data_IF_967126351391
#
_entry.id   IF_967126351391
#
_cell.length_a   1.000
_cell.length_b   1.000
_cell.length_c   1.000
_cell.angle_alpha   90.00
_cell.angle_beta   90.00
_cell.angle_gamma   90.00
#
_symmetry.space_group_name_H-M   'P 1'
#
loop_
_entity.id
_entity.type
_entity.pdbx_description
1 polymer ?
#
# COMPACT_ATOMS: atom_id res chain seq x y z
N UNK A 1 -14.46 1.46 -23.40
CA UNK A 1 -13.57 0.50 -22.47
C UNK A 1 -15.14 -1.04 -22.74
N UNK A 2 -14.73 -1.80 -23.11
CA UNK A 2 -14.90 -3.03 -22.92
C UNK A 2 -14.96 -3.81 -22.15
N UNK A 3 -15.78 -4.45 -21.42
CA UNK A 3 -15.69 -5.84 -20.54
C UNK A 3 -16.19 -6.95 -20.94
N UNK A 4 -15.53 -7.72 -20.84
CA UNK A 4 -15.79 -9.07 -21.24
C UNK A 4 -15.81 -9.94 -19.94
N UNK A 5 -16.74 -10.69 -19.32
CA UNK A 5 -16.44 -11.74 -18.55
C UNK A 5 -17.03 -12.97 -18.93
N UNK A 6 -16.02 -14.16 -19.71
CA UNK A 6 -15.85 -15.61 -19.84
C UNK A 6 -15.98 -16.22 -18.66
N UNK A 7 -17.09 -16.67 -18.46
CA UNK A 7 -17.83 -17.46 -17.41
C UNK A 7 -17.24 -19.19 -17.38
N UNK A 8 -16.58 -19.34 -19.23
CA UNK A 8 -16.52 -20.63 -19.77
C UNK A 8 -15.76 -21.65 -19.00
N UNK A 9 -16.16 -22.86 -18.66
CA UNK A 9 -16.42 -23.76 -17.82
C UNK A 9 -14.69 -24.08 -18.25
N UNK A 10 -13.89 -23.86 -19.10
CA UNK A 10 -12.90 -24.68 -19.99
C UNK A 10 -11.44 -23.65 -19.78
N UNK A 11 -11.60 -22.36 -19.10
CA UNK A 11 -10.36 -22.46 -18.46
C UNK A 11 -9.21 -22.05 -19.79
N UNK A 12 -9.02 -21.68 -20.69
CA UNK A 12 -8.47 -21.45 -21.88
C UNK A 12 -8.10 -19.94 -22.03
N UNK A 13 -9.04 -19.25 -22.18
CA UNK A 13 -9.47 -18.06 -22.50
C UNK A 13 -9.27 -16.81 -21.07
N UNK A 14 -9.15 -17.46 -19.85
CA UNK A 14 -9.12 -16.17 -18.95
C UNK A 14 -10.92 -16.27 -17.96
N UNK A 15 -10.67 -15.50 -16.59
CA UNK A 15 -12.09 -15.39 -16.29
C UNK A 15 -12.43 -14.31 -16.68
N UNK A 16 -12.07 -12.96 -16.59
CA UNK A 16 -12.12 -11.77 -17.10
C UNK A 16 -11.26 -11.02 -18.08
N UNK A 17 -12.03 -9.92 -18.93
CA UNK A 17 -11.02 -9.81 -20.24
C UNK A 17 -11.66 -8.29 -20.01
N UNK A 18 -10.69 -7.07 -20.02
CA UNK A 18 -11.24 -5.75 -20.39
C UNK A 18 -10.10 -5.22 -20.94
N UNK A 19 -11.30 -4.58 -22.44
CA UNK A 19 -10.35 -4.28 -24.03
C UNK A 19 -10.41 -2.87 -24.00
N UNK A 20 -9.66 -2.74 -24.28
CA UNK A 20 -9.37 -0.64 -25.15
C UNK A 20 -10.48 -1.00 -26.59
N UNK A 21 -11.18 -0.36 -26.71
CA UNK A 21 -11.83 0.06 -27.91
C UNK A 21 -10.67 0.37 -28.99
N UNK A 22 -9.86 1.32 -28.71
CA UNK A 22 -8.93 1.64 -29.62
C UNK A 22 -7.80 0.86 -30.36
N UNK A 23 -7.20 0.11 -29.12
CA UNK A 23 -5.88 -0.57 -29.85
C UNK A 23 -6.00 -2.17 -30.01
N UNK A 24 -7.08 -2.51 -29.64
CA UNK A 24 -7.39 -4.30 -28.62
C UNK A 24 -6.46 -4.57 -28.01
N UNK A 25 -5.70 -3.99 -27.29
CA UNK A 25 -5.28 -4.68 -26.16
C UNK A 25 -6.13 -4.95 -25.14
N UNK A 26 -5.81 -5.90 -24.44
CA UNK A 26 -6.82 -6.41 -23.27
C UNK A 26 -5.75 -6.85 -22.24
N UNK A 27 -6.52 -6.62 -21.17
CA UNK A 27 -5.82 -6.84 -19.45
C UNK A 27 -6.79 -7.94 -19.11
N UNK A 28 -6.22 -9.32 -18.74
CA UNK A 28 -6.72 -10.76 -18.39
C UNK A 28 -6.67 -10.32 -17.01
N UNK A 29 -7.84 -11.43 -16.56
CA UNK A 29 -7.39 -12.49 -15.60
C UNK A 29 -7.85 -13.80 -15.48
N UNK A 30 -6.79 -15.02 -15.55
CA UNK A 30 -7.40 -16.47 -15.87
C UNK A 30 -7.50 -16.90 -14.20
N UNK A 31 -7.79 -15.93 -12.87
CA UNK A 31 -8.45 -16.49 -11.86
C UNK A 31 -9.12 -15.49 -11.14
N UNK A 32 -10.06 -15.88 -10.59
CA UNK A 32 -11.23 -15.13 -9.76
C UNK A 32 -10.90 -15.23 -8.68
N UNK A 33 -10.01 -15.59 -7.79
CA UNK A 33 -9.37 -15.32 -6.69
C UNK A 33 -8.56 -16.51 -6.25
N UNK A 34 -7.71 -15.97 -5.52
CA UNK A 34 -6.83 -17.21 -4.11
C UNK A 34 -6.83 -16.80 -2.94
N UNK A 35 -7.26 -17.93 -2.57
CA UNK A 35 -7.59 -18.05 -0.55
C UNK A 35 -6.67 -18.91 -0.36
N UNK A 36 -6.39 -18.37 1.42
CA UNK A 36 -5.44 -19.12 2.43
C UNK A 36 -6.30 -19.39 2.98
N UNK A 37 -6.40 -20.42 3.83
CA UNK A 37 -7.27 -20.67 5.58
C UNK A 37 -6.30 -21.53 6.39
N UNK A 38 -6.63 -21.17 7.54
CA UNK A 38 -6.37 -22.13 8.43
C UNK A 38 -7.16 -23.56 8.16
N UNK A 39 -6.85 -24.94 8.45
CA UNK A 39 -7.26 -26.55 8.30
C UNK A 39 -7.57 -26.64 10.34
N UNK A 40 -8.82 -27.41 10.75
CA UNK A 40 -8.76 -27.92 11.71
C UNK A 40 -7.54 -28.42 12.48
N UNK A 41 -6.68 -28.30 11.94
CA UNK A 41 -4.87 -28.25 12.30
C UNK A 41 -4.06 -27.50 12.64
N UNK A 42 -4.60 -26.23 12.74
CA UNK A 42 -3.73 -24.89 12.61
C UNK A 42 -2.98 -24.70 11.73
N UNK A 43 -2.95 -25.86 10.37
CA UNK A 43 -1.91 -25.38 8.96
C UNK A 43 -2.79 -24.78 8.13
N UNK A 44 -1.87 -23.59 7.50
CA UNK A 44 -2.26 -23.09 6.47
C UNK A 44 -2.14 -23.51 5.42
N UNK A 45 -3.37 -23.80 4.75
CA UNK A 45 -3.42 -24.44 3.13
C UNK A 45 -3.56 -22.91 2.15
N UNK A 46 -3.52 -23.21 1.32
CA UNK A 46 -3.85 -22.25 0.25
C UNK A 46 -4.53 -23.26 -1.31
N UNK A 47 -5.82 -22.03 -1.87
CA UNK A 47 -6.12 -22.87 -3.28
C UNK A 47 -6.64 -21.79 -4.22
N UNK A 48 -7.27 -22.17 -4.92
CA UNK A 48 -7.64 -21.30 -6.36
C UNK A 48 -9.18 -21.48 -5.68
N UNK A 49 -9.78 -20.32 -6.07
CA UNK A 49 -11.47 -20.25 -6.60
C UNK A 49 -11.91 -20.53 -8.07
N UNK A 50 -12.20 -21.93 -8.23
CA UNK A 50 -12.58 -22.50 -9.50
C UNK A 50 -13.60 -23.75 -9.54
N UNK A 51 -13.93 -24.22 -10.11
CA UNK A 51 -15.21 -25.21 -10.57
C UNK A 51 -14.09 -26.19 -9.94
N UNK A 52 -13.16 -26.57 -11.17
CA UNK A 52 -11.72 -27.60 -10.88
C UNK A 52 -11.44 -27.81 -9.69
N UNK A 53 -11.46 -26.93 -8.77
CA UNK A 53 -10.86 -26.96 -7.55
C UNK A 53 -12.70 -27.55 -6.59
N UNK A 54 -13.42 -27.55 -6.62
CA UNK A 54 -14.85 -28.10 -6.07
C UNK A 54 -15.78 -26.78 -5.45
N UNK A 55 -15.08 -25.62 -5.98
CA UNK A 55 -16.07 -24.41 -5.69
C UNK A 55 -17.54 -24.74 -6.67
N UNK A 56 -18.56 -23.89 -6.10
CA UNK A 56 -19.55 -24.05 -6.62
C UNK A 56 -19.87 -22.68 -6.84
N UNK A 57 -19.58 -22.27 -8.35
CA UNK A 57 -19.72 -20.36 -8.91
C UNK A 57 -20.89 -20.51 -9.47
N UNK A 58 -21.70 -19.80 -8.97
CA UNK A 58 -23.00 -18.92 -9.65
C UNK A 58 -22.85 -17.80 -9.87
N UNK A 59 -22.75 -16.78 -11.24
CA UNK A 59 -23.38 -15.70 -11.58
C UNK A 59 -24.15 -15.00 -12.10
N UNK A 60 -24.54 -14.08 -11.53
CA UNK A 60 -25.76 -13.28 -11.59
C UNK A 60 -25.31 -11.60 -12.74
N UNK A 61 -25.94 -11.83 -13.80
CA UNK A 61 -25.34 -10.17 -14.86
C UNK A 61 -26.52 -9.16 -14.25
N UNK A 62 -26.06 -7.73 -14.11
CA UNK A 62 -27.22 -6.43 -13.92
C UNK A 62 -26.84 -5.72 -15.29
N UNK A 63 -27.05 -4.69 -15.19
CA UNK A 63 -27.02 -3.42 -16.60
C UNK A 63 -25.90 -3.01 -16.33
N UNK A 64 -24.83 -2.90 -15.12
CA UNK A 64 -23.78 -2.27 -14.69
C UNK A 64 -22.68 -3.14 -13.97
N UNK A 65 -22.75 -4.67 -14.42
CA UNK A 65 -21.78 -5.81 -13.92
C UNK A 65 -22.25 -6.84 -13.24
N UNK A 66 -21.68 -7.87 -12.51
CA UNK A 66 -21.81 -8.87 -12.30
C UNK A 66 -21.67 -8.97 -10.52
N UNK A 67 -22.74 -10.03 -10.37
CA UNK A 67 -22.57 -10.90 -8.66
C UNK A 67 -22.01 -12.04 -9.35
N UNK A 68 -21.02 -12.36 -8.35
CA UNK A 68 -20.51 -13.98 -8.63
C UNK A 68 -20.53 -14.53 -7.28
N UNK A 69 -21.84 -15.83 -6.77
CA UNK A 69 -21.49 -16.26 -5.55
C UNK A 69 -20.52 -17.75 -5.39
N UNK A 70 -19.96 -17.54 -4.69
CA UNK A 70 -19.01 -18.55 -4.34
C UNK A 70 -19.42 -19.48 -3.00
N UNK A 71 -19.13 -20.57 -3.53
CA UNK A 71 -19.42 -21.72 -2.04
C UNK A 71 -18.36 -23.45 -2.26
N UNK A 72 -18.08 -23.34 -1.18
CA UNK A 72 -17.17 -24.69 -1.14
C UNK A 72 -17.68 -25.66 0.28
N UNK A 73 -18.73 -26.74 -0.11
CA UNK A 73 -19.11 -27.51 1.25
C UNK A 73 -18.04 -27.96 1.40
N UNK A 74 -17.30 -28.74 1.04
CA UNK A 74 -16.21 -29.55 1.69
C UNK A 74 -15.28 -28.73 2.68
N UNK A 75 -14.75 -27.46 2.57
CA UNK A 75 -14.05 -26.44 3.57
C UNK A 75 -15.18 -25.54 4.51
N UNK A 76 -16.80 -25.34 3.60
CA UNK A 76 -17.73 -24.89 4.71
C UNK A 76 -17.61 -23.34 4.58
N UNK A 77 -16.88 -22.94 3.14
CA UNK A 77 -16.98 -21.34 3.05
C UNK A 77 -17.91 -20.49 2.25
N UNK A 78 -18.09 -19.84 1.98
CA UNK A 78 -19.49 -19.08 1.01
C UNK A 78 -18.90 -17.30 1.16
N UNK A 79 -18.62 -16.90 0.14
CA UNK A 79 -18.54 -15.39 -0.45
C UNK A 79 -18.74 -15.23 -1.75
N UNK A 80 -19.40 -13.91 -1.95
CA UNK A 80 -19.74 -13.06 -3.36
C UNK A 80 -18.67 -12.00 -3.13
N UNK A 81 -18.43 -11.99 -4.74
CA UNK A 81 -18.02 -11.20 -5.47
C UNK A 81 -18.79 -10.23 -6.43
N UNK A 82 -18.40 -8.71 -5.95
CA UNK A 82 -19.52 -7.89 -7.14
C UNK A 82 -18.33 -7.50 -7.78
N UNK A 83 -18.65 -6.94 -9.33
CA UNK A 83 -17.88 -6.95 -10.46
C UNK A 83 -18.82 -5.86 -10.72
N UNK A 84 -18.22 -4.69 -11.09
CA UNK A 84 -19.49 -2.94 -11.03
C UNK A 84 -18.46 -2.10 -12.28
N UNK A 85 -18.79 -2.27 -13.34
CA UNK A 85 -17.95 -1.35 -13.84
C UNK A 85 -19.29 0.22 -14.09
N UNK A 86 -18.24 1.04 -13.68
CA UNK A 86 -18.74 2.74 -13.91
C UNK A 86 -17.67 3.40 -14.85
N UNK A 87 -18.03 3.80 -16.15
CA UNK A 87 -17.24 4.36 -17.01
C UNK A 87 -15.95 3.68 -17.37
N UNK A 88 -14.80 4.38 -16.59
CA UNK A 88 -13.53 3.46 -16.95
C UNK A 88 -12.79 2.78 -15.89
N UNK A 89 -13.83 2.54 -15.08
CA UNK A 89 -13.01 1.82 -13.70
C UNK A 89 -14.45 0.49 -13.48
N UNK A 90 -13.08 0.05 -13.33
CA UNK A 90 -14.18 -1.86 -12.67
C UNK A 90 -13.73 -1.89 -11.06
N UNK A 91 -15.00 -1.93 -10.15
CA UNK A 91 -14.45 -2.17 -8.99
C UNK A 91 -15.11 -3.66 -8.47
N UNK A 92 -13.86 -4.00 -7.87
CA UNK A 92 -13.84 -5.66 -7.19
C UNK A 92 -14.30 -5.43 -5.44
N UNK A 93 -15.47 -5.41 -5.37
CA UNK A 93 -16.15 -5.44 -3.70
C UNK A 93 -16.29 -6.92 -3.09
N UNK A 94 -15.81 -7.42 -2.16
CA UNK A 94 -16.67 -8.79 -1.38
C UNK A 94 -17.05 -7.82 -0.31
N UNK A 95 -18.24 -8.02 -0.12
CA UNK A 95 -18.89 -7.53 0.77
C UNK A 95 -18.85 -8.41 2.04
N UNK A 96 -18.35 -7.76 3.26
CA UNK A 96 -18.34 -8.29 4.32
C UNK A 96 -19.36 -9.65 5.14
N UNK A 97 -19.91 -8.87 4.82
CA UNK A 97 -21.32 -9.87 5.45
C UNK A 97 -21.57 -11.35 5.08
N UNK A 98 -21.52 -11.18 3.50
CA UNK A 98 -21.00 -12.10 2.78
C UNK A 98 -20.03 -13.27 2.77
N UNK A 99 -19.29 -12.95 3.44
CA UNK A 99 -17.94 -14.16 3.96
C UNK A 99 -18.26 -14.98 5.13
N UNK A 100 -18.33 -16.25 4.56
CA UNK A 100 -19.04 -17.43 5.76
C UNK A 100 -17.89 -18.55 5.68
N UNK A 101 -17.74 -18.84 6.81
CA UNK A 101 -16.54 -19.70 7.51
C UNK A 101 -17.20 -21.16 8.64
N UNK A 102 -16.64 -21.81 8.49
CA UNK A 102 -16.82 -22.64 9.63
C UNK A 102 -15.97 -22.53 10.97
N UNK A 103 -16.38 -23.33 11.68
CA UNK A 103 -15.36 -23.80 13.07
C UNK A 103 -14.31 -24.43 12.81
N UNK A 104 -13.76 -25.30 11.87
CA UNK A 104 -12.83 -26.30 11.76
C UNK A 104 -12.11 -25.34 10.74
N UNK A 105 -12.72 -24.81 9.95
CA UNK A 105 -11.80 -24.04 8.73
C UNK A 105 -11.93 -22.16 8.44
N UNK A 106 -11.00 -21.45 8.98
CA UNK A 106 -11.03 -20.29 8.82
C UNK A 106 -9.82 -19.60 7.57
N UNK A 107 -10.95 -18.39 7.47
CA UNK A 107 -10.70 -18.03 6.07
C UNK A 107 -9.32 -17.05 6.82
N UNK A 108 -7.87 -17.23 5.98
CA UNK A 108 -6.87 -16.40 6.12
C UNK A 108 -6.53 -15.17 5.70
N UNK A 109 -6.83 -15.34 3.90
CA UNK A 109 -6.61 -14.19 3.15
C UNK A 109 -7.57 -14.52 2.03
N UNK A 110 -8.01 -13.42 1.00
CA UNK A 110 -8.65 -13.63 -0.17
C UNK A 110 -7.76 -12.61 -1.14
N UNK A 111 -7.70 -13.45 -1.79
CA UNK A 111 -6.53 -12.49 -2.93
C UNK A 111 -7.78 -12.74 -4.51
N UNK A 112 -8.24 -11.41 -4.62
CA UNK A 112 -9.64 -11.24 -5.73
C UNK A 112 -8.78 -10.92 -7.23
N UNK A 113 -9.06 -11.20 -8.03
CA UNK A 113 -7.99 -11.41 -9.79
C UNK A 113 -6.61 -11.37 -9.39
N UNK A 114 -6.07 -12.68 -9.31
CA UNK A 114 -4.98 -12.40 -9.47
C UNK A 114 -4.11 -12.49 -10.44
N UNK A 115 -3.28 -11.91 -10.55
CA UNK A 115 -2.53 -11.66 -12.04
C UNK A 115 -3.42 -10.98 -12.62
N UNK A 116 -4.29 -10.31 -12.33
CA UNK A 116 -4.86 -9.40 -13.35
C UNK A 116 -3.87 -8.13 -14.37
N UNK A 117 -3.79 -7.98 -15.73
CA UNK A 117 -3.25 -7.33 -16.11
C UNK A 117 -1.60 -8.07 -16.27
N UNK A 118 -1.34 -9.07 -16.20
CA UNK A 118 0.06 -9.38 -15.86
C UNK A 118 0.48 -9.69 -16.91
N UNK A 119 1.92 -9.41 -17.09
CA UNK A 119 2.55 -9.18 -18.30
C UNK A 119 3.76 -10.16 -17.86
N UNK A 120 4.31 -10.49 -19.73
CA UNK A 120 5.35 -11.67 -19.83
C UNK A 120 6.77 -11.00 -19.60
N UNK A 121 7.97 -11.70 -19.24
CA UNK A 121 8.61 -11.27 -19.48
C UNK A 121 9.42 -11.03 -20.80
N UNK A 122 9.92 -9.85 -20.72
CA UNK A 122 9.87 -8.74 -22.02
C UNK A 122 9.48 -7.98 -22.73
N UNK A 123 7.79 -8.13 -22.40
CA UNK A 123 7.15 -7.03 -22.41
C UNK A 123 7.08 -5.68 -22.11
N UNK A 124 6.77 -4.30 -22.89
CA UNK A 124 7.25 -3.25 -23.20
C UNK A 124 6.08 -2.79 -22.29
N UNK A 125 6.61 -2.30 -20.72
CA UNK A 125 5.79 -1.68 -19.60
C UNK A 125 6.33 -2.24 -18.39
N UNK A 126 5.73 -1.35 -16.94
CA UNK A 126 6.08 -2.27 -15.77
C UNK A 126 5.13 -2.10 -14.63
N UNK A 127 5.28 -2.78 -13.57
CA UNK A 127 4.68 -2.46 -12.53
C UNK A 127 4.76 -1.30 -12.03
N UNK A 128 3.65 -1.13 -11.28
CA UNK A 128 4.02 0.52 -9.87
C UNK A 128 3.84 0.10 -8.26
N UNK A 129 4.70 0.39 -7.76
CA UNK A 129 4.79 -0.24 -6.18
C UNK A 129 4.90 1.42 -5.36
N UNK A 130 3.58 1.58 -4.93
CA UNK A 130 3.91 3.09 -3.64
C UNK A 130 4.69 2.60 -2.60
N UNK A 131 5.74 2.27 -2.96
CA UNK A 131 6.54 2.14 -1.47
C UNK A 131 7.45 3.66 -1.78
N UNK A 132 7.96 4.31 -0.28
CA UNK A 132 8.48 5.63 -0.03
C UNK A 132 8.41 6.39 -1.28
N UNK A 133 8.98 6.93 -1.80
CA UNK A 133 9.53 7.48 -3.35
C UNK A 133 8.82 7.04 -4.44
N UNK A 134 8.45 5.63 -4.43
CA UNK A 134 7.62 4.85 -5.77
C UNK A 134 8.55 4.14 -6.57
N UNK A 135 8.32 2.72 -7.03
CA UNK A 135 9.38 1.90 -7.23
C UNK A 135 8.72 1.65 -8.49
N UNK A 136 9.88 1.87 -10.28
CA UNK A 136 8.86 0.47 -11.28
C UNK A 136 9.45 -0.43 -11.14
N UNK A 137 9.10 -1.46 -11.22
CA UNK A 137 9.48 -2.84 -11.78
C UNK A 137 8.98 -3.40 -13.14
N UNK A 138 10.03 -2.78 -13.87
CA UNK A 138 10.19 -3.36 -15.18
C UNK A 138 9.89 -4.91 -15.47
N UNK A 139 9.46 -5.56 -16.85
CA UNK A 139 9.07 -7.02 -17.04
C UNK A 139 10.49 -7.51 -17.69
N UNK A 140 11.58 -7.00 -17.54
CA UNK A 140 13.02 -7.68 -17.75
C UNK A 140 14.14 -8.03 -16.54
N UNK A 141 12.94 -8.04 -15.21
CA UNK A 141 13.95 -8.59 -13.74
C UNK A 141 14.14 -9.93 -13.91
N UNK A 142 15.04 -10.02 -14.09
CA UNK A 142 15.67 -12.15 -13.99
C UNK A 142 15.65 -12.74 -12.88
N UNK A 143 15.38 -12.00 -11.76
CA UNK A 143 14.87 -12.89 -10.51
C UNK A 143 13.68 -12.79 -10.12
N UNK A 144 13.21 -14.29 -10.00
CA UNK A 144 11.90 -14.36 -9.37
C UNK A 144 11.96 -14.16 -8.33
N UNK A 145 11.00 -13.55 -7.88
CA UNK A 145 10.17 -12.99 -6.23
C UNK A 145 8.94 -12.70 -6.71
N UNK A 146 8.53 -13.46 -4.75
CA UNK A 146 7.10 -13.15 -4.85
C UNK A 146 7.32 -12.24 -3.29
N UNK A 147 6.99 -10.48 -3.61
CA UNK A 147 6.19 -10.31 -2.21
C UNK A 147 5.41 -9.28 -1.87
N UNK A 148 4.92 -9.50 -0.40
CA UNK A 148 3.55 -9.69 -0.18
C UNK A 148 4.15 -7.94 1.11
N UNK A 149 3.47 -7.02 0.53
CA UNK A 149 3.81 -5.55 1.10
C UNK A 149 2.42 -5.20 1.61
N UNK A 150 2.61 -5.34 2.91
CA UNK A 150 1.02 -4.30 3.99
C UNK A 150 0.94 -3.19 3.54
N UNK A 151 -0.03 -2.25 3.31
CA UNK A 151 -0.29 -1.39 2.82
C UNK A 151 -0.35 -0.31 4.52
N UNK A 152 0.30 0.76 4.05
CA UNK A 152 0.18 1.71 5.92
C UNK A 152 1.51 0.99 6.36
N UNK A 153 2.26 0.00 6.84
CA UNK A 153 3.22 -0.21 7.02
C UNK A 153 4.54 0.39 6.67
N UNK A 154 5.73 0.79 8.02
CA UNK A 154 6.89 1.32 7.73
C UNK A 154 7.53 0.27 6.83
N UNK A 155 7.62 -0.85 6.59
CA UNK A 155 8.05 -1.99 5.45
C UNK A 155 7.29 -2.73 4.56
N UNK A 156 6.20 -1.68 4.09
CA UNK A 156 5.50 -1.94 3.48
C UNK A 156 5.27 -1.19 2.71
N UNK A 157 3.90 -0.80 1.99
CA UNK A 157 3.38 0.26 1.17
C UNK A 157 2.94 1.24 1.67
N UNK A 158 2.91 3.00 1.01
CA UNK A 158 2.81 3.88 2.50
C UNK A 158 1.26 4.38 1.46
N UNK A 159 0.88 4.07 0.28
CA UNK A 159 -0.41 4.83 -0.28
C UNK A 159 -0.88 3.14 -0.85
N UNK A 160 -2.55 3.39 -0.62
CA UNK A 160 -3.18 2.26 -1.10
C UNK A 160 -3.71 1.99 -2.65
N UNK A 161 -1.95 2.36 -3.53
CA UNK A 161 -2.07 2.44 -4.81
C UNK A 161 -1.44 1.39 -5.19
N UNK A 162 -1.28 0.61 -6.20
CA UNK A 162 -0.73 0.14 -6.85
C UNK A 162 -0.90 -0.09 -8.55
N UNK A 163 -0.08 -0.33 -9.40
CA UNK A 163 -0.40 -0.02 -11.04
C UNK A 163 0.19 -0.84 -12.01
N UNK A 164 -0.47 -0.82 -12.94
CA UNK A 164 0.34 -1.74 -14.20
C UNK A 164 0.16 -0.79 -15.56
N UNK A 165 1.13 -1.16 -16.32
CA UNK A 165 1.36 -0.52 -17.76
C UNK A 165 1.87 -1.42 -18.60
N UNK A 166 1.48 -2.04 -19.78
CA UNK A 166 1.40 -2.64 -20.00
C UNK A 166 1.80 -2.29 -22.08
N UNK A 167 2.59 -2.30 -22.96
CA UNK A 167 2.29 -1.65 -23.52
C UNK A 167 1.61 0.06 -23.47
N UNK A 168 0.61 0.49 -24.45
CA UNK A 168 -0.44 1.52 -24.58
C UNK A 168 -1.56 1.57 -23.62
N UNK A 169 -1.58 -0.07 -22.90
CA UNK A 169 -2.88 -0.54 -21.74
C UNK A 169 -2.16 0.15 -20.55
N UNK A 170 -3.09 0.06 -19.44
CA UNK A 170 -2.43 0.60 -18.29
C UNK A 170 -4.21 0.97 -17.09
N UNK A 171 -3.40 0.41 -16.15
CA UNK A 171 -4.28 0.95 -14.62
C UNK A 171 -3.73 1.52 -13.79
N UNK A 172 -4.74 2.08 -13.14
CA UNK A 172 -4.39 2.58 -11.49
C UNK A 172 -5.61 1.44 -10.64
N UNK A 173 -4.54 0.78 -9.97
CA UNK A 173 -5.67 0.16 -8.86
C UNK A 173 -5.16 1.10 -7.74
N UNK A 174 -6.53 1.06 -7.25
CA UNK A 174 -6.79 1.71 -5.06
C UNK A 174 -8.11 1.01 -4.67
N UNK A 175 -6.98 0.67 -3.63
CA UNK A 175 -7.61 -0.07 -2.58
C UNK A 175 -8.52 0.93 -1.60
N UNK A 176 -9.98 1.09 -1.74
CA UNK A 176 -10.75 2.38 -1.43
C UNK A 176 -11.67 1.61 0.16
N UNK A 177 -12.05 0.05 0.02
CA UNK A 177 -11.99 -0.27 2.06
C UNK A 177 -11.50 -1.10 2.30
N UNK A 178 -11.04 -1.78 3.58
CA UNK A 178 -10.41 -2.81 4.12
C UNK A 178 -8.54 -2.91 3.75
N UNK A 179 -8.45 -1.33 3.48
CA UNK A 179 -7.03 -0.64 3.30
C UNK A 179 -6.09 -0.99 4.72
N UNK A 180 -6.56 -1.42 5.66
CA UNK A 180 -5.25 -1.44 6.49
C UNK A 180 -5.24 -3.36 7.05
N UNK A 181 -6.00 -4.08 6.51
CA UNK A 181 -6.04 -5.62 6.17
C UNK A 181 -5.35 -5.72 4.71
N UNK A 182 -5.32 -4.54 3.70
CA UNK A 182 -4.85 -5.26 2.60
C UNK A 182 -3.02 -5.39 2.70
N UNK A 183 -2.52 -6.24 1.67
CA UNK A 183 -1.06 -6.17 1.16
C UNK A 183 -1.12 -6.34 -0.02
N UNK A 184 -0.17 -5.74 -0.84
CA UNK A 184 0.05 -5.82 -2.36
C UNK A 184 0.94 -6.77 -2.23
N UNK A 185 0.88 -8.01 -3.46
CA UNK A 185 0.83 -9.62 -3.89
C UNK A 185 1.84 -8.60 -5.31
N UNK A 186 2.85 -8.79 -5.42
CA UNK A 186 3.85 -8.42 -6.14
C UNK A 186 5.06 -9.62 -6.65
N UNK A 187 4.48 -9.97 -7.84
CA UNK A 187 5.23 -11.21 -8.61
C UNK A 187 6.26 -10.88 -9.89
N UNK A 188 7.21 -11.33 -9.21
CA UNK A 188 8.34 -10.96 -10.54
C UNK A 188 8.76 -12.08 -10.87
N UNK A 189 7.87 -12.77 -12.13
CA UNK A 189 8.48 -13.81 -12.92
C UNK A 189 8.49 -15.36 -12.20
N UNK A 190 7.72 -15.47 -11.05
CA UNK A 190 7.88 -16.33 -10.08
C UNK A 190 6.55 -17.35 -9.96
N UNK A 191 5.54 -17.11 -10.62
CA UNK A 191 4.41 -18.17 -11.11
C UNK A 191 5.12 -18.96 -12.21
N UNK A 192 3.70 -20.04 -12.04
CA UNK A 192 4.32 -21.31 -13.25
C UNK A 192 4.24 -20.80 -14.60
N UNK A 193 3.81 -19.71 -14.72
CA UNK A 193 3.41 -18.58 -16.26
C UNK A 193 4.42 -17.82 -16.18
N UNK A 194 5.80 -17.19 -15.69
CA UNK A 194 6.25 -16.70 -15.42
C UNK A 194 6.50 -15.18 -15.87
N UNK A 195 5.08 -14.62 -15.27
CA UNK A 195 4.26 -12.95 -15.25
C UNK A 195 5.01 -12.61 -14.46
N UNK A 196 4.82 -10.61 -14.43
CA UNK A 196 4.86 -10.35 -13.79
C UNK A 196 3.44 -9.30 -13.41
N UNK A 197 3.08 -9.38 -11.76
CA UNK A 197 1.65 -8.82 -11.77
C UNK A 197 2.08 -7.97 -10.19
N UNK A 198 0.55 -7.36 -10.30
CA UNK A 198 0.43 -6.55 -8.55
C UNK A 198 -0.97 -6.96 -8.48
N UNK A 199 -1.20 -7.27 -7.64
CA UNK A 199 -2.70 -6.84 -6.84
C UNK A 199 -3.15 -7.09 -5.63
N UNK A 200 -4.18 -6.55 -5.03
CA UNK A 200 -4.03 -6.55 -3.70
C UNK A 200 -4.74 -8.12 -3.22
N UNK A 201 -4.40 -8.59 -1.66
CA UNK A 201 -4.54 -9.73 -0.92
C UNK A 201 -4.82 -8.89 0.37
N UNK A 202 -6.48 -9.62 0.84
CA UNK A 202 -6.77 -9.33 2.14
C UNK A 202 -6.53 -10.17 2.81
N UNK A 203 -6.10 -9.47 4.12
CA UNK A 203 -5.77 -10.49 5.23
C UNK A 203 -7.16 -10.58 6.17
N UNK A 204 -7.66 -11.81 6.58
CA UNK A 204 -9.28 -11.51 7.16
C UNK A 204 -9.47 -11.90 8.95
N UNK A 205 -8.05 -11.68 9.24
CA UNK A 205 -7.61 -12.36 11.04
C UNK A 205 -7.79 -10.66 11.70
N UNK A 206 -7.68 -9.25 11.26
CA UNK A 206 -8.35 -8.34 11.61
C UNK A 206 -9.37 -8.23 11.25
N UNK A 207 -10.57 -8.77 10.53
CA UNK A 207 -11.35 -8.78 9.92
C UNK A 207 -12.65 -8.39 10.77
N UNK A 208 -13.56 -7.04 10.32
CA UNK A 208 -14.65 -6.64 11.33
C UNK A 208 -15.16 -5.74 10.06
N UNK A 209 -16.75 -5.99 9.58
CA UNK A 209 -17.82 -5.69 9.28
C UNK A 209 -17.45 -4.26 8.06
N UNK A 210 -15.92 -4.48 7.75
CA UNK A 210 -15.47 -3.51 6.18
C UNK A 210 -15.45 -4.00 5.14
N UNK A 211 -16.59 -4.01 3.86
CA UNK A 211 -16.13 -4.63 3.14
C UNK A 211 -15.33 -4.28 1.70
N UNK A 212 -14.48 -5.30 1.46
CA UNK A 212 -13.08 -5.59 0.77
C UNK A 212 -12.77 -5.14 -0.70
N UNK A 213 -12.42 -3.73 -0.40
CA UNK A 213 -12.70 -3.10 -2.14
C UNK A 213 -11.88 -3.23 -2.79
N UNK A 214 -11.43 -2.98 -3.88
CA UNK A 214 -10.60 -1.78 -5.02
C UNK A 214 -10.87 -1.69 -6.04
N UNK A 215 -10.61 -0.97 -6.61
CA UNK A 215 -11.09 0.36 -8.05
C UNK A 215 -10.13 0.04 -9.07
N UNK A 216 -10.12 -0.64 -10.20
CA UNK A 216 -9.22 -0.72 -11.26
C UNK A 216 -9.55 0.42 -12.49
N UNK A 217 -9.28 1.73 -12.30
CA UNK A 217 -9.19 2.90 -13.05
C UNK A 217 -8.22 2.38 -14.27
N UNK A 218 -8.92 2.40 -15.83
CA UNK A 218 -8.45 1.91 -16.93
C UNK A 218 -7.73 3.56 -17.54
N UNK A 219 -6.39 3.23 -17.97
CA UNK A 219 -5.95 4.75 -18.34
C UNK A 219 -5.92 4.81 -19.81
N UNK A 220 -6.48 5.91 -20.41
CA UNK A 220 -6.58 5.58 -21.97
C UNK A 220 -5.06 5.55 -22.40
N UNK A 221 -5.32 5.39 -23.93
CA UNK A 221 -3.64 4.91 -24.53
C UNK A 221 -2.59 5.84 -24.76
N UNK A 222 -2.56 6.88 -24.67
CA UNK A 222 -2.24 8.05 -24.79
C UNK A 222 -1.28 8.53 -23.16
N UNK A 223 -1.76 7.82 -21.59
CA UNK A 223 -1.77 8.41 -21.11
C UNK A 223 -1.79 7.35 -19.84
N UNK A 224 -1.17 5.75 -20.24
CA UNK A 224 -0.94 4.86 -19.75
C UNK A 224 0.57 4.89 -19.22
N UNK A 225 0.37 5.76 -18.41
CA UNK A 225 2.20 6.04 -18.00
C UNK A 225 2.10 6.22 -16.17
N UNK A 226 3.19 6.04 -15.54
CA UNK A 226 3.28 6.37 -14.02
C UNK A 226 2.75 7.57 -13.75
N UNK A 227 2.95 8.71 -14.14
CA UNK A 227 2.90 9.85 -14.26
C UNK A 227 1.17 9.99 -13.59
N UNK A 228 0.39 10.13 -14.67
CA UNK A 228 -0.99 9.53 -14.73
C UNK A 228 -1.56 9.32 -14.13
N UNK A 229 -1.17 7.54 -13.79
CA UNK A 229 -1.47 7.45 -13.09
C UNK A 229 -1.11 7.27 -11.24
N UNK A 230 -0.87 8.55 -11.12
CA UNK A 230 -0.02 9.43 -10.33
C UNK A 230 -1.20 10.30 -10.00
N UNK A 231 -1.70 11.34 -11.13
CA UNK A 231 -2.79 12.20 -11.00
C UNK A 231 -3.64 11.61 -10.95
N UNK A 232 -4.26 10.64 -11.30
CA UNK A 232 -5.48 9.39 -10.84
C UNK A 232 -5.90 9.23 -9.56
N UNK A 233 -4.55 9.11 -8.75
CA UNK A 233 -5.14 8.75 -7.17
C UNK A 233 -5.22 10.54 -6.54
N UNK A 234 -4.22 10.97 -7.02
CA UNK A 234 -4.33 12.48 -6.79
C UNK A 234 -5.87 12.76 -6.89
N UNK A 235 -6.33 12.65 -8.30
CA UNK A 235 -7.83 12.87 -8.57
C UNK A 235 -8.87 12.47 -7.27
N UNK A 236 -8.42 10.79 -7.07
CA UNK A 236 -9.41 10.32 -6.53
C UNK A 236 -9.30 10.73 -5.21
N UNK A 237 -8.09 11.28 -4.34
CA UNK A 237 -8.26 11.65 -3.22
C UNK A 237 -8.64 13.07 -3.10
N UNK A 238 -8.87 13.84 -4.13
CA UNK A 238 -9.42 15.20 -3.98
C UNK A 238 -11.04 15.41 -3.76
N UNK A 239 -11.49 13.75 -4.50
CA UNK A 239 -13.02 13.68 -4.95
C UNK A 239 -13.34 13.15 -3.86
N UNK A 240 -12.83 12.10 -2.68
CA UNK A 240 -13.36 11.00 -1.76
C UNK A 240 -12.80 11.47 -0.28
N UNK A 241 -11.69 12.68 -0.22
CA UNK A 241 -11.15 12.57 0.99
C UNK A 241 -11.08 13.78 1.58
N UNK A 242 -12.06 14.95 1.09
CA UNK A 242 -11.69 16.29 1.21
C UNK A 242 -10.68 16.94 0.96
N UNK A 243 -9.56 16.84 0.80
CA UNK A 243 -8.23 17.24 0.27
C UNK A 243 -8.26 18.50 -0.12
N UNK A 244 -7.34 19.39 0.50
CA UNK A 244 -7.28 20.79 -0.16
C UNK A 244 -5.51 21.31 -0.61
N UNK A 245 -5.79 21.50 -1.80
CA UNK A 245 -4.39 21.56 -1.86
C UNK A 245 -3.33 22.66 -1.27
N UNK A 246 -2.14 22.70 -0.82
CA UNK A 246 -1.06 23.25 -0.46
C UNK A 246 -1.32 25.00 -0.73
N UNK A 247 -1.47 24.63 -2.33
CA UNK A 247 -1.28 26.20 -2.87
C UNK A 247 -2.72 27.07 -2.14
N UNK A 248 -3.60 26.35 -2.15
CA UNK A 248 -5.21 26.99 -1.37
C UNK A 248 -4.85 27.46 -0.03
N UNK A 249 -4.58 26.26 0.93
CA UNK A 249 -4.51 26.42 2.72
C UNK A 249 -3.08 27.57 2.50
N UNK A 250 -1.98 27.58 2.35
CA UNK A 250 -1.35 28.64 2.35
C UNK A 250 -2.09 30.13 2.73
N UNK A 251 -2.92 30.51 1.32
CA UNK A 251 -3.06 31.45 1.92
C UNK A 251 -4.26 32.00 2.65
N UNK A 252 -4.76 30.63 3.06
CA UNK A 252 -5.37 31.03 4.92
C UNK A 252 -4.61 30.88 5.98
N UNK A 253 -3.34 30.36 6.14
CA UNK A 253 -2.47 30.28 7.41
C UNK A 253 -1.45 31.02 6.53
N UNK A 254 -0.69 31.86 7.76
CA UNK A 254 0.60 32.56 7.42
C UNK A 254 1.69 31.78 7.95
N UNK A 255 1.29 30.65 8.74
CA UNK A 255 2.60 29.48 9.03
C UNK A 255 2.70 28.62 8.47
N UNK A 256 1.52 28.21 7.36
CA UNK A 256 1.90 27.35 6.84
C UNK A 256 2.48 27.97 5.16
N UNK A 257 1.96 29.31 4.78
CA UNK A 257 3.23 30.16 4.05
C UNK A 257 4.40 30.38 4.29
N UNK A 258 4.83 30.76 5.69
CA UNK A 258 6.10 30.38 5.84
C UNK A 258 6.69 29.10 5.70
N UNK A 259 6.17 27.89 6.17
CA UNK A 259 6.72 26.69 6.50
C UNK A 259 6.89 26.05 5.14
N UNK A 260 5.99 26.86 4.07
CA UNK A 260 5.96 26.41 2.92
C UNK A 260 7.75 26.92 1.92
N UNK A 261 8.25 27.83 2.59
CA UNK A 261 9.55 29.04 1.98
C UNK A 261 10.17 28.06 2.63
N UNK A 262 10.30 28.02 4.51
CA UNK A 262 11.41 27.74 5.12
C UNK A 262 12.68 26.36 4.39
N UNK A 263 13.38 26.64 4.47
CA UNK A 263 14.14 25.60 5.05
C UNK A 263 14.21 24.77 6.10
N UNK A 264 14.04 23.08 6.09
CA UNK A 264 13.56 22.80 7.01
C UNK A 264 15.21 22.15 7.56
N UNK A 265 15.82 21.90 8.84
CA UNK A 265 16.67 22.11 9.41
C UNK A 265 16.40 21.11 10.45
N UNK A 266 17.21 20.07 10.37
CA UNK A 266 17.13 19.16 11.83
C UNK A 266 18.47 18.91 12.55
N UNK A 267 18.49 19.37 13.69
CA UNK A 267 19.45 18.91 13.96
C UNK A 267 19.43 18.16 15.20
N UNK A 268 20.65 17.39 15.19
CA UNK A 268 20.61 16.26 16.41
C UNK A 268 21.56 16.55 17.22
N UNK A 269 20.83 16.77 18.61
CA UNK A 269 21.96 17.02 20.31
C UNK A 269 22.18 15.63 20.70
N UNK A 270 21.25 15.17 21.57
CA UNK A 270 21.87 13.92 22.21
C UNK A 270 21.54 12.84 21.89
N UNK A 271 22.27 11.76 21.75
CA UNK A 271 21.51 10.12 21.97
C UNK A 271 21.93 9.09 23.20
N UNK A 272 21.15 8.61 23.50
CA UNK A 272 21.00 7.77 24.34
C UNK A 272 22.00 6.33 23.93
N UNK A 273 23.35 5.62 23.60
CA UNK A 273 23.46 4.58 23.56
C UNK A 273 22.83 3.82 23.80
N UNK A 274 22.55 2.35 22.71
CA UNK A 274 21.92 1.36 23.46
C UNK A 274 22.71 0.09 23.45
N UNK A 275 23.71 -0.31 24.60
CA UNK A 275 24.44 -1.41 24.66
C UNK A 275 24.34 -2.43 24.42
N UNK A 276 24.55 -3.31 23.86
CA UNK A 276 24.11 -4.84 23.14
C UNK A 276 24.22 -5.41 24.72
N UNK A 277 25.13 -5.26 25.16
CA UNK A 277 25.17 -6.28 26.41
C UNK A 277 24.21 -5.47 27.81
N UNK A 278 23.37 -4.74 27.22
CA UNK A 278 22.61 -4.52 28.81
C UNK A 278 21.25 -4.72 27.94
N UNK A 279 20.50 -5.93 29.02
CA UNK A 279 19.43 -6.46 27.89
C UNK A 279 17.96 -5.15 29.29
N UNK A 280 18.54 -4.60 30.36
CA UNK A 280 17.40 -4.02 31.01
C UNK A 280 18.16 -3.03 31.88
N UNK A 281 17.79 -2.13 31.19
CA UNK A 281 18.46 -0.70 31.47
C UNK A 281 18.28 -0.02 32.86
N UNK A 282 18.56 0.45 33.98
CA UNK A 282 18.32 0.78 35.28
C UNK A 282 19.14 2.23 35.43
N UNK A 283 18.92 3.06 36.54
CA UNK A 283 19.15 4.31 36.58
C UNK A 283 20.77 4.50 36.90
N UNK A 284 20.80 3.13 36.84
CA UNK A 284 22.72 3.13 37.56
C UNK A 284 23.58 2.76 36.55
N UNK A 285 22.77 1.82 35.48
CA UNK A 285 23.27 1.15 34.34
C UNK A 285 23.58 1.87 32.93
N UNK A 286 22.66 3.00 33.52
CA UNK A 286 22.39 3.87 31.80
C UNK A 286 22.97 4.59 31.70
N UNK A 287 24.01 4.33 30.13
CA UNK A 287 24.59 4.65 29.41
C UNK A 287 25.08 6.52 29.55
N UNK A 288 25.71 7.18 29.60
CA UNK A 288 26.00 8.73 28.94
C UNK A 288 25.20 9.02 28.08
N UNK A 289 24.73 10.02 27.34
CA UNK A 289 24.33 10.78 26.77
C UNK A 289 25.48 10.84 26.09
N UNK A 290 25.43 10.61 24.48
CA UNK A 290 26.72 11.68 23.53
C UNK A 290 26.08 11.98 22.65
N UNK A 291 26.55 13.39 23.23
CA UNK A 291 26.33 14.44 22.50
C UNK A 291 27.47 15.23 20.93
N UNK A 292 26.08 15.23 20.08
CA UNK A 292 26.10 15.65 19.01
C UNK A 292 26.66 17.23 18.74
N UNK A 293 25.52 18.24 19.27
CA UNK A 293 26.05 19.52 19.78
C UNK A 293 25.06 19.69 20.90
N UNK A 294 25.63 20.83 21.22
CA UNK A 294 24.74 21.75 22.64
C UNK A 294 24.35 22.52 22.19
N UNK A 295 23.45 23.25 23.04
CA UNK A 295 22.33 24.25 22.53
C UNK A 295 23.22 25.63 22.20
N UNK A 296 24.83 25.91 22.88
CA UNK A 296 25.63 26.87 22.36
C UNK A 296 25.92 26.97 20.97
N UNK A 297 26.14 25.54 20.52
CA UNK A 297 26.53 25.22 18.92
C UNK A 297 25.32 25.52 18.31
N UNK A 298 24.00 24.93 18.62
CA UNK A 298 22.42 25.21 17.98
C UNK A 298 22.71 26.48 17.15
N UNK A 299 23.26 27.94 18.75
CA UNK A 299 22.81 29.34 18.68
C UNK A 299 24.03 29.62 17.78
N UNK A 300 24.99 28.90 17.48
CA UNK A 300 26.16 29.53 16.67
C UNK A 300 25.75 29.04 15.04
N UNK A 301 25.10 27.65 15.14
CA UNK A 301 24.07 27.71 13.77
C UNK A 301 23.07 28.26 13.26
N UNK A 302 22.35 29.09 14.65
CA UNK A 302 21.30 29.89 13.93
C UNK A 302 21.48 31.23 13.31
N UNK A 303 22.90 31.99 14.30
CA UNK A 303 23.98 33.08 13.85
C UNK A 303 24.20 32.98 12.44
N UNK A 304 25.03 32.03 11.98
CA UNK A 304 25.54 31.66 10.79
C UNK A 304 24.27 31.62 9.60
N UNK A 305 23.22 31.04 9.58
CA UNK A 305 22.19 31.12 8.51
C UNK A 305 21.39 32.54 8.93
N UNK A 306 21.34 33.13 9.57
CA UNK A 306 21.41 34.78 9.89
C UNK A 306 21.89 35.70 9.03
N UNK A 307 23.25 35.30 9.04
CA UNK A 307 24.68 35.85 8.54
C UNK A 307 24.62 35.77 7.49
N UNK A 308 24.02 34.18 6.35
CA UNK A 308 24.26 34.04 5.18
C UNK A 308 23.16 34.38 4.76
N UNK A 309 22.58 35.68 5.11
CA UNK A 309 20.54 36.01 4.96
C UNK A 309 19.20 34.81 4.78
N UNK A 310 19.79 34.18 5.06
CA UNK A 310 18.74 32.84 4.98
C UNK A 310 17.76 33.31 6.65
N UNK A 311 16.33 33.79 5.51
CA UNK A 311 15.12 34.57 6.72
C UNK A 311 14.80 33.21 7.18
N UNK A 312 14.05 32.50 6.11
CA UNK A 312 13.00 31.57 6.45
C UNK A 312 13.49 30.10 7.10
N UNK A 313 13.41 29.47 8.14
CA UNK A 313 14.17 28.04 8.31
C UNK A 313 13.40 28.09 9.58
N UNK A 314 13.02 26.35 9.45
CA UNK A 314 12.46 26.03 10.51
C UNK A 314 13.66 24.78 11.38
N UNK A 315 13.54 24.89 12.17
CA UNK A 315 14.62 24.29 13.00
C UNK A 315 14.11 23.22 13.88
N UNK A 316 14.32 21.87 13.79
CA UNK A 316 13.81 20.71 14.47
C UNK A 316 14.91 19.93 15.75
N UNK A 317 14.71 20.37 16.64
CA UNK A 317 16.05 19.58 17.63
C UNK A 317 15.21 18.80 17.60
N UNK A 318 16.87 17.75 17.96
CA UNK A 318 16.22 16.36 18.44
C UNK A 318 17.25 15.92 19.14
N UNK A 319 17.00 15.28 20.50
CA UNK A 319 17.40 14.58 21.75
C UNK A 319 18.13 15.28 22.57
N UNK A 320 17.18 16.94 22.65
CA UNK A 320 17.22 17.78 23.68
C UNK A 320 16.72 17.16 25.25
N UNK A 321 15.55 16.73 24.92
CA UNK A 321 15.08 16.07 26.45
C UNK A 321 15.81 15.47 27.08
N UNK A 322 15.10 14.83 28.10
CA UNK A 322 16.12 13.68 28.96
C UNK A 322 16.72 12.59 29.04
N UNK A 323 18.14 12.48 28.88
CA UNK A 323 18.22 10.99 28.03
C UNK A 323 18.74 11.00 26.96
N UNK A 324 18.70 12.42 26.06
CA UNK A 324 18.64 11.97 24.71
C UNK A 324 17.78 11.70 23.73
N UNK A 325 18.23 11.61 22.42
CA UNK A 325 17.05 10.47 21.71
C UNK A 325 16.96 9.38 21.59
N UNK A 326 15.81 8.55 21.95
CA UNK A 326 15.83 7.40 22.57
C UNK A 326 16.17 6.96 24.31
N UNK A 327 15.85 8.60 24.76
CA UNK A 327 16.10 8.91 25.70
C UNK A 327 15.14 7.97 27.27
N UNK A 328 14.71 8.50 28.00
CA UNK A 328 13.83 8.09 29.30
C UNK A 328 12.17 8.08 28.68
N UNK A 329 11.66 8.03 27.68
CA UNK A 329 10.05 8.09 27.46
C UNK A 329 9.39 7.17 28.73
N UNK A 330 8.48 7.88 29.15
CA UNK A 330 7.89 9.46 28.92
C UNK A 330 8.19 10.51 28.95
N UNK A 331 9.36 10.48 30.03
CA UNK A 331 9.95 11.62 30.49
C UNK A 331 10.48 12.57 29.90
N UNK A 332 10.13 13.14 29.52
CA UNK A 332 10.93 14.29 28.52
C UNK A 332 11.27 15.62 29.21
N UNK A 333 11.23 15.98 29.96
CA UNK A 333 12.19 17.15 31.23
C UNK A 333 12.55 16.48 32.18
N UNK A 334 13.24 17.02 32.72
CA UNK A 334 14.20 18.31 32.38
C UNK A 334 14.36 18.39 31.27
N UNK A 335 15.48 19.20 31.03
CA UNK A 335 16.21 19.27 29.68
C UNK A 335 17.07 18.68 29.56
N UNK A 336 17.99 17.64 28.93
CA UNK A 336 18.96 16.83 29.12
C UNK A 336 20.59 17.94 29.68
N UNK A 337 20.80 17.95 30.91
CA UNK A 337 21.82 19.26 31.43
C UNK A 337 23.37 19.25 30.47
N UNK A 338 23.56 17.99 30.07
CA UNK A 338 24.80 17.95 29.25
C UNK A 338 25.14 18.69 27.53
N UNK A 339 23.75 19.08 27.63
CA UNK A 339 23.39 19.56 25.99
C UNK A 339 23.77 21.65 26.18
N UNK A 340 23.52 21.80 27.66
CA UNK A 340 23.59 23.13 28.24
C UNK A 340 22.49 23.58 29.35
N UNK A 341 21.51 22.50 29.39
CA UNK A 341 20.45 22.91 30.40
C UNK A 341 19.67 23.73 29.95
N UNK A 342 18.38 24.25 30.94
CA UNK A 342 17.47 25.01 30.95
C UNK A 342 17.39 26.01 30.60
N UNK A 343 18.89 26.90 31.12
CA UNK A 343 19.25 28.09 31.17
C UNK A 343 19.81 28.59 29.95
N UNK A 344 19.67 27.71 28.85
CA UNK A 344 20.68 28.12 27.39
C UNK A 344 19.73 28.30 26.44
#
# INVERSE_FOLDING_TARGET
LQIHLDTGSTGENGFLSVRHKENDQSLDADKLALITWWDGQEKVQSGEVSVKAGWEIVQESDKNGFTINCSHAGLGFSFRFELVINDSILIVNIPATDIKETEKNKLKSIRPLPYFGAANEGEEGYLIISREVGALCYYNNKEPQEYKLPVYNVNGIDMPLFGAVRGTAGFAGIVTSGQFDAQFCINTNRDENRRYSIGPEFDLRSFKDEDLTAEYHFMPTDKANWVDIGKCYRHYNFKHRDIVPLKQRIKESPELAYASLAMEVRLRLGVKPVPYEIVEQTLENEPAVRVFLTFEKVRDIFDEFKSQGIKEAEFCLVGWNKGGHDGRYPQILPVEPVLGGEDE
#
